data_IF_728073142303
#
_entry.id   IF_728073142303
#
_cell.length_a   1.000
_cell.length_b   1.000
_cell.length_c   1.000
_cell.angle_alpha   90.00
_cell.angle_beta   90.00
_cell.angle_gamma   90.00
#
_symmetry.space_group_name_H-M   'P 1'
#
loop_
_entity.id
_entity.type
_entity.pdbx_description
1 polymer ?
#
# COMPACT_ATOMS: atom_id res chain seq x y z
N UNK A 1 14.13 10.01 15.81
CA UNK A 1 12.94 10.40 16.28
C UNK A 1 11.68 9.19 15.72
N UNK A 2 11.64 8.48 16.66
CA UNK A 2 10.86 7.28 16.43
C UNK A 2 9.24 7.77 16.14
N UNK A 3 8.67 7.32 14.94
CA UNK A 3 7.25 7.21 15.06
C UNK A 3 6.71 5.54 15.01
N UNK A 4 5.89 6.21 16.56
CA UNK A 4 5.38 4.99 17.59
C UNK A 4 5.43 3.71 16.21
N UNK A 5 5.77 2.46 16.19
CA UNK A 5 5.29 2.06 15.37
C UNK A 5 4.09 0.93 15.70
N UNK A 6 3.04 1.75 14.82
CA UNK A 6 1.53 1.23 14.77
C UNK A 6 1.67 -0.42 14.91
N UNK A 7 0.97 -1.04 15.70
CA UNK A 7 1.44 -2.76 15.85
C UNK A 7 0.81 -3.41 15.04
N UNK A 8 1.42 -3.47 13.62
CA UNK A 8 1.36 -3.73 13.08
C UNK A 8 0.39 -5.62 12.73
N UNK A 9 0.87 -6.36 13.31
CA UNK A 9 0.09 -7.50 14.16
C UNK A 9 -0.98 -7.50 14.27
N UNK A 10 -0.85 -6.49 14.57
CA UNK A 10 -2.77 -6.41 14.96
C UNK A 10 -4.15 -6.74 13.34
N UNK A 11 -3.47 -6.32 12.61
CA UNK A 11 -3.50 -6.15 11.22
C UNK A 11 -3.41 -7.52 9.87
N UNK A 12 -2.65 -8.24 10.80
CA UNK A 12 -2.14 -9.14 9.84
C UNK A 12 -2.77 -10.64 9.91
N UNK A 13 -2.95 -11.58 9.30
CA UNK A 13 -3.26 -13.19 9.69
C UNK A 13 -2.47 -13.58 10.18
N UNK A 14 -2.90 -14.67 11.33
CA UNK A 14 -1.89 -16.20 10.89
C UNK A 14 -1.17 -16.13 10.02
N UNK A 15 0.03 -16.44 10.38
CA UNK A 15 1.03 -16.92 9.21
C UNK A 15 0.68 -15.38 8.14
N UNK A 16 0.74 -14.65 7.84
CA UNK A 16 0.43 -13.40 7.19
C UNK A 16 1.90 -12.51 7.56
N UNK A 17 2.78 -12.51 6.33
CA UNK A 17 3.83 -11.47 6.82
C UNK A 17 3.83 -10.27 5.72
N UNK A 18 4.64 -9.13 6.40
CA UNK A 18 4.96 -7.83 5.36
C UNK A 18 6.24 -7.91 4.49
N UNK A 19 5.58 -7.61 3.43
CA UNK A 19 7.09 -7.66 1.99
C UNK A 19 7.32 -5.88 2.14
N UNK A 20 6.43 -5.21 2.60
CA UNK A 20 6.79 -3.81 2.17
C UNK A 20 5.62 -2.70 2.74
N UNK A 21 6.29 -2.16 3.28
CA UNK A 21 6.10 -0.80 4.17
C UNK A 21 7.02 0.59 4.25
N UNK A 22 6.32 1.22 4.38
CA UNK A 22 6.22 3.06 3.71
C UNK A 22 5.24 3.81 4.46
N UNK A 23 5.88 5.31 5.07
CA UNK A 23 4.36 6.35 5.46
C UNK A 23 4.93 6.91 4.01
N UNK A 24 3.35 7.17 3.58
CA UNK A 24 3.14 7.61 2.19
C UNK A 24 2.46 8.81 2.17
N UNK A 25 1.86 9.73 1.42
CA UNK A 25 0.99 10.29 1.19
C UNK A 25 -0.34 9.57 0.46
N UNK A 26 -1.22 9.58 0.48
CA UNK A 26 -2.37 9.09 0.12
C UNK A 26 -3.06 10.82 -0.38
N UNK A 27 -3.37 10.53 -1.99
CA UNK A 27 -3.26 11.83 -2.42
C UNK A 27 -5.05 11.96 -3.06
N UNK A 28 -5.67 12.45 -3.01
CA UNK A 28 -7.30 12.90 -3.12
C UNK A 28 -7.38 14.01 -3.95
N UNK A 29 -8.44 14.13 -4.57
CA UNK A 29 -8.79 15.51 -5.35
C UNK A 29 -8.32 16.74 -4.85
N UNK A 30 -8.82 16.84 -3.39
CA UNK A 30 -7.88 18.57 -2.99
C UNK A 30 -7.73 18.27 -1.90
N UNK A 31 -6.62 17.15 -1.34
CA UNK A 31 -6.12 16.66 -0.15
C UNK A 31 -5.37 15.96 -0.07
N UNK A 32 -4.17 15.96 0.89
CA UNK A 32 -3.74 14.54 1.23
C UNK A 32 -3.60 13.80 2.55
N UNK A 33 -2.88 12.96 2.49
CA UNK A 33 -3.10 12.44 4.28
C UNK A 33 -1.90 11.38 4.06
N UNK A 34 -1.23 11.60 5.07
CA UNK A 34 -0.33 10.62 5.49
C UNK A 34 -0.71 9.17 6.15
N UNK A 35 -0.68 8.00 5.39
CA UNK A 35 -0.90 7.48 5.86
C UNK A 35 0.02 5.91 5.80
N UNK A 36 0.26 5.09 6.69
CA UNK A 36 1.60 4.01 6.71
C UNK A 36 0.91 2.75 5.62
N UNK A 37 1.30 2.67 4.44
CA UNK A 37 0.81 1.40 3.58
C UNK A 37 1.64 0.34 3.97
N UNK A 38 1.16 -0.92 3.61
CA UNK A 38 1.76 -2.20 4.03
C UNK A 38 1.44 -3.04 3.18
N UNK A 39 2.11 -3.35 2.65
CA UNK A 39 2.22 -5.12 1.44
C UNK A 39 2.29 -5.83 2.02
N UNK A 40 1.57 -6.98 2.05
CA UNK A 40 1.99 -8.27 2.81
C UNK A 40 2.41 -9.83 1.60
N UNK A 41 2.27 -10.65 2.29
CA UNK A 41 2.95 -12.07 1.61
C UNK A 41 1.71 -12.50 1.00
N UNK A 42 0.32 -11.82 0.80
CA UNK A 42 -0.84 -12.48 0.67
C UNK A 42 -0.75 -11.35 -0.47
N UNK A 43 -1.78 -11.30 -1.39
CA UNK A 43 -2.28 -10.05 -2.29
C UNK A 43 -3.16 -9.05 -1.46
N UNK A 44 -2.65 -8.57 -0.41
CA UNK A 44 -3.20 -8.04 0.07
C UNK A 44 -2.31 -6.26 0.50
N UNK A 45 -2.58 -5.25 0.31
CA UNK A 45 -2.30 -4.13 0.64
C UNK A 45 -3.45 -3.29 1.82
N UNK A 46 -3.09 -3.15 2.82
CA UNK A 46 -3.03 -2.23 4.13
C UNK A 46 -2.61 -1.02 4.22
N UNK A 47 -3.98 0.26 4.29
CA UNK A 47 -3.16 1.59 4.78
C UNK A 47 -3.92 2.08 5.93
N UNK A 48 -3.39 2.14 6.79
CA UNK A 48 -3.48 3.08 8.48
C UNK A 48 -3.45 4.24 8.49
N UNK A 49 -4.97 4.60 8.89
CA UNK A 49 -4.33 6.00 9.91
C UNK A 49 -3.06 6.22 10.81
N UNK A 50 -2.35 6.26 10.86
CA UNK A 50 -1.07 6.68 12.00
C UNK A 50 -1.34 7.21 12.97
N UNK A 51 -2.53 7.84 12.75
CA UNK A 51 -2.82 9.01 14.30
C UNK A 51 -3.94 8.89 15.08
N UNK A 52 -4.88 7.58 14.07
CA UNK A 52 -5.80 7.03 14.49
C UNK A 52 -5.34 5.72 15.35
N UNK A 53 -4.86 5.04 14.67
CA UNK A 53 -4.08 3.49 14.49
C UNK A 53 -5.48 2.64 14.12
N UNK A 54 -6.09 2.80 13.52
CA UNK A 54 -7.53 2.53 12.64
C UNK A 54 -6.86 1.98 11.38
N UNK A 55 -7.18 0.91 10.82
CA UNK A 55 -7.22 0.20 9.28
C UNK A 55 -8.32 0.97 9.10
N UNK A 56 -8.31 1.72 7.21
CA UNK A 56 -9.28 2.55 6.40
C UNK A 56 -9.82 1.64 5.65
N UNK A 57 -8.25 0.77 4.74
CA UNK A 57 -8.95 -0.21 4.32
C UNK A 57 -7.93 -1.49 4.15
N UNK A 58 -8.68 -2.32 3.55
CA UNK A 58 -7.68 -3.38 2.84
C UNK A 58 -7.90 -3.78 1.25
N UNK A 59 -7.24 -3.34 0.56
CA UNK A 59 -7.03 -3.95 -0.65
C UNK A 59 -6.80 -5.62 -1.14
N UNK A 60 -7.86 -6.32 -1.30
CA UNK A 60 -6.96 -7.66 -1.68
C UNK A 60 -7.48 -7.97 -2.80
N UNK A 61 -6.54 -8.28 -3.80
CA UNK A 61 -6.79 -9.17 -5.04
C UNK A 61 -6.45 -10.38 -4.69
N UNK A 62 -7.17 -11.17 -6.12
CA UNK A 62 -6.58 -12.58 -6.50
C UNK A 62 -5.77 -11.95 -7.54
N UNK A 63 -5.02 -13.52 -7.75
CA UNK A 63 -3.47 -13.41 -8.35
C UNK A 63 -3.78 -13.03 -9.97
N UNK A 64 -4.75 -12.49 -10.43
CA UNK A 64 -5.16 -12.01 -11.80
C UNK A 64 -4.90 -10.56 -11.46
N UNK A 65 -4.09 -10.11 -12.58
CA UNK A 65 -4.02 -8.81 -12.69
C UNK A 65 -5.44 -8.04 -12.53
N UNK A 66 -5.94 -8.26 -13.17
CA UNK A 66 -7.54 -7.08 -13.50
C UNK A 66 -8.03 -6.96 -12.42
N UNK A 67 -7.83 -7.04 -11.03
CA UNK A 67 -8.42 -6.92 -10.27
C UNK A 67 -7.39 -6.00 -9.27
N UNK A 68 -6.18 -5.86 -9.62
CA UNK A 68 -5.37 -5.08 -9.32
C UNK A 68 -4.28 -4.32 -10.31
N UNK A 69 -4.04 -3.09 -10.98
CA UNK A 69 -2.75 -2.85 -10.93
C UNK A 69 -2.07 -1.50 -10.65
N UNK A 70 -0.85 -1.63 -10.52
CA UNK A 70 0.13 -0.33 -10.27
C UNK A 70 1.22 0.41 -11.40
N UNK A 71 0.82 1.31 -11.81
CA UNK A 71 1.09 2.75 -12.45
C UNK A 71 2.19 3.24 -11.90
N UNK A 72 3.32 3.64 -11.99
CA UNK A 72 4.89 4.75 -11.86
C UNK A 72 4.46 5.48 -12.82
N UNK A 73 4.23 7.08 -11.97
CA UNK A 73 4.12 7.92 -13.05
C UNK A 73 5.83 8.81 -12.60
N UNK A 74 6.27 8.43 -11.27
CA UNK A 74 7.67 9.28 -11.12
C UNK A 74 8.59 8.47 -10.13
N UNK A 75 10.05 8.60 -9.78
CA UNK A 75 10.10 7.60 -8.47
C UNK A 75 9.60 7.81 -6.72
N UNK A 76 8.57 8.78 -6.95
CA UNK A 76 8.13 8.79 -5.50
C UNK A 76 6.35 8.83 -6.17
N UNK A 77 5.98 9.03 -7.16
CA UNK A 77 4.83 8.80 -7.45
C UNK A 77 4.14 7.47 -8.58
N UNK A 78 3.32 6.71 -7.39
CA UNK A 78 2.82 5.43 -7.91
C UNK A 78 0.97 5.47 -8.14
N UNK A 79 -0.02 5.03 -8.49
CA UNK A 79 -1.07 5.12 -8.16
C UNK A 79 -1.76 3.08 -8.54
N UNK A 80 -2.79 2.86 -7.53
CA UNK A 80 -3.34 1.58 -7.45
C UNK A 80 -4.45 1.56 -8.42
N UNK A 81 -4.66 0.76 -9.64
CA UNK A 81 -6.05 1.27 -10.13
C UNK A 81 -7.14 -0.43 -9.77
N UNK A 82 -7.73 -0.32 -8.97
CA UNK A 82 -8.49 -1.45 -8.79
C UNK A 82 -10.07 -1.43 -9.93
N UNK A 83 -10.96 -2.13 -10.42
CA UNK A 83 -12.23 -2.17 -11.06
C UNK A 83 -13.02 -0.99 -10.43
N UNK A 84 -12.82 -0.93 -9.02
CA UNK A 84 -13.81 0.28 -8.69
C UNK A 84 -13.45 1.54 -8.50
N UNK A 85 -11.66 1.82 -7.88
CA UNK A 85 -11.16 2.84 -7.60
C UNK A 85 -9.98 2.72 -7.69
N UNK A 86 -8.90 4.10 -8.47
CA UNK A 86 -8.10 4.36 -8.39
C UNK A 86 -7.37 4.61 -7.21
N UNK A 87 -6.21 4.66 -6.24
CA UNK A 87 -5.61 5.31 -5.47
C UNK A 87 -4.26 5.94 -6.04
N UNK A 88 -4.12 7.31 -5.17
CA UNK A 88 -2.49 8.32 -6.26
C UNK A 88 -1.82 7.84 -4.39
N UNK A 89 -0.57 7.85 -4.61
CA UNK A 89 0.04 7.74 -3.67
C UNK A 89 1.38 8.01 -4.20
N UNK A 90 2.03 9.44 -3.04
CA UNK A 90 3.26 9.76 -3.26
C UNK A 90 4.27 8.87 -1.52
N UNK A 91 5.53 8.73 -2.13
CA UNK A 91 6.26 7.77 -1.33
C UNK A 91 7.40 9.18 -1.35
N UNK A 92 7.47 9.73 0.22
CA UNK A 92 8.76 10.65 -0.07
C UNK A 92 10.13 10.01 -0.39
N UNK A 93 10.44 8.81 0.47
CA UNK A 93 11.26 8.09 -0.09
C UNK A 93 11.71 7.55 -1.84
N UNK A 94 11.31 7.71 -2.56
CA UNK A 94 11.65 7.38 -4.07
C UNK A 94 11.33 5.99 -4.43
N UNK A 95 10.11 5.64 -3.97
CA UNK A 95 10.55 3.80 -3.75
C UNK A 95 9.39 3.10 -4.17
N UNK A 96 8.69 4.32 -5.27
CA UNK A 96 7.48 3.90 -5.92
C UNK A 96 7.70 2.92 -6.99
N UNK A 97 8.92 2.64 -7.63
CA UNK A 97 9.18 1.39 -9.10
C UNK A 97 9.20 -0.03 -7.84
N UNK A 98 9.15 0.38 -6.34
CA UNK A 98 9.54 -0.92 -5.56
C UNK A 98 8.16 -1.79 -4.91
N UNK A 99 7.37 -0.92 -4.87
CA UNK A 99 5.96 -1.07 -5.08
C UNK A 99 5.76 -1.76 -6.10
N UNK A 100 5.86 -1.57 -7.20
CA UNK A 100 5.45 -1.83 -8.18
C UNK A 100 6.14 -3.76 -8.77
N UNK A 101 7.54 -3.77 -8.25
CA UNK A 101 8.26 -4.76 -8.21
C UNK A 101 7.67 -5.78 -7.42
N UNK A 102 7.21 -5.51 -5.86
CA UNK A 102 6.52 -6.40 -5.01
C UNK A 102 5.43 -6.73 -5.76
N UNK A 103 4.16 -5.54 -6.00
CA UNK A 103 3.05 -6.07 -6.09
C UNK A 103 2.77 -7.25 -7.52
N UNK A 104 3.45 -6.96 -8.99
CA UNK A 104 3.68 -7.51 -9.87
C UNK A 104 3.98 -8.78 -9.65
N UNK A 105 5.20 -9.10 -8.96
CA UNK A 105 5.65 -10.40 -8.32
C UNK A 105 5.00 -11.13 -7.24
N UNK A 106 3.59 -10.51 -6.76
CA UNK A 106 2.47 -11.78 -6.25
C UNK A 106 1.64 -11.79 -7.33
N UNK A 107 1.33 -11.34 -8.45
CA UNK A 107 0.44 -11.91 -9.42
C UNK A 107 1.40 -12.26 -10.51
N UNK A 108 2.64 -12.86 -10.26
CA UNK A 108 3.19 -13.74 -11.45
C UNK A 108 3.36 -14.94 -10.52
N UNK A 109 2.88 -15.22 -9.62
CA UNK A 109 2.88 -16.83 -8.81
C UNK A 109 1.94 -17.17 -9.29
#
# INVERSE_FOLDING_TARGET
MYLHDVNRQQFLEPGESVLLISMVKKVQKLTSKKVQLILTNKPKLIYVDPAKLVVKANIIWSDNSDDLSIQVSSPSHFKLCTPKKVFWFEDAKQRASQWKIAIEGLQSR
#
